data_IF_043415303721
#
_entry.id   IF_043415303721
#
_cell.length_a   1.000
_cell.length_b   1.000
_cell.length_c   1.000
_cell.angle_alpha   90.00
_cell.angle_beta   90.00
_cell.angle_gamma   90.00
#
_symmetry.space_group_name_H-M   'P 1'
#
loop_
_entity.id
_entity.type
_entity.pdbx_description
1 polymer ?
#
# COMPACT_ATOMS: atom_id res chain seq x y z
N UNK A 1 -17.34 -8.58 -31.49
CA UNK A 1 -16.89 -8.12 -30.72
C UNK A 1 -15.51 -8.57 -29.92
N UNK A 2 -13.98 -8.55 -30.29
CA UNK A 2 -13.29 -8.19 -28.91
C UNK A 2 -13.58 -7.98 -27.60
N UNK A 3 -13.85 -8.67 -26.61
CA UNK A 3 -14.06 -8.59 -25.23
C UNK A 3 -12.93 -7.80 -24.57
N UNK A 4 -13.07 -6.12 -24.12
CA UNK A 4 -11.56 -5.61 -23.81
C UNK A 4 -11.31 -6.64 -22.01
N UNK A 5 -10.34 -6.71 -21.87
CA UNK A 5 -9.99 -7.05 -21.28
C UNK A 5 -10.06 -5.92 -19.63
N UNK A 6 -10.92 -6.56 -18.85
CA UNK A 6 -10.67 -5.94 -17.53
C UNK A 6 -10.37 -6.43 -16.47
N UNK A 7 -10.16 -5.52 -15.46
CA UNK A 7 -9.25 -5.96 -14.13
C UNK A 7 -10.24 -5.67 -13.16
N UNK A 8 -10.72 -6.24 -12.26
CA UNK A 8 -11.25 -5.55 -11.08
C UNK A 8 -9.99 -5.11 -10.22
N UNK A 9 -9.55 -4.12 -9.52
CA UNK A 9 -8.17 -3.46 -8.99
C UNK A 9 -9.20 -3.15 -7.45
N UNK A 10 -7.89 -3.59 -6.52
CA UNK A 10 -8.53 -3.33 -5.19
C UNK A 10 -7.61 -3.03 -4.48
N UNK A 11 -7.77 -1.42 -3.85
CA UNK A 11 -6.66 -0.89 -2.92
C UNK A 11 -7.30 -1.05 -1.55
N UNK A 12 -6.97 -1.76 -0.61
CA UNK A 12 -6.97 -1.99 0.76
C UNK A 12 -6.00 -1.09 1.44
N UNK A 13 -6.75 -0.37 2.44
CA UNK A 13 -6.10 0.84 3.47
C UNK A 13 -6.49 0.60 4.63
N UNK A 14 -5.93 0.96 5.63
CA UNK A 14 -6.51 1.57 7.01
C UNK A 14 -7.54 2.76 6.98
N UNK A 15 -7.72 3.65 6.18
CA UNK A 15 -8.75 4.75 5.84
C UNK A 15 -9.57 4.27 5.18
N UNK A 16 -9.73 3.67 3.99
CA UNK A 16 -10.50 3.29 2.78
C UNK A 16 -10.08 2.23 1.92
N UNK A 17 -11.15 1.64 1.39
CA UNK A 17 -11.43 0.33 0.47
C UNK A 17 -11.69 1.46 -1.23
N UNK A 18 -10.45 1.13 -1.87
CA UNK A 18 -10.97 2.13 -3.12
C UNK A 18 -11.04 0.70 -3.89
N UNK A 19 -12.24 0.39 -5.36
CA UNK A 19 -12.02 -0.46 -6.29
C UNK A 19 -12.06 0.82 -7.52
N UNK A 20 -11.50 -0.05 -8.48
CA UNK A 20 -11.44 -0.01 -9.63
C UNK A 20 -11.41 -0.57 -10.90
N UNK A 21 -11.93 -0.42 -12.22
CA UNK A 21 -11.79 -1.09 -13.45
C UNK A 21 -10.91 -0.84 -14.41
N UNK A 22 -9.77 -1.49 -14.45
CA UNK A 22 -8.78 -1.07 -15.05
C UNK A 22 -8.56 -2.00 -16.55
N UNK A 23 -7.99 -1.12 -17.59
CA UNK A 23 -7.46 -2.08 -18.58
C UNK A 23 -6.27 -2.67 -18.70
N UNK A 24 -5.79 -3.62 -19.19
CA UNK A 24 -4.08 -4.08 -19.13
C UNK A 24 -3.06 -3.34 -19.28
N UNK A 25 -3.49 -2.11 -20.07
CA UNK A 25 -2.56 -0.70 -19.83
C UNK A 25 -2.70 0.18 -18.83
N UNK A 26 -2.67 -0.25 -18.17
CA UNK A 26 -3.49 0.80 -16.69
C UNK A 26 -4.59 1.63 -16.98
N UNK A 27 -5.14 1.88 -17.82
CA UNK A 27 -6.37 3.05 -17.52
C UNK A 27 -7.29 2.39 -16.79
N UNK A 28 -7.19 3.38 -15.65
CA UNK A 28 -9.06 3.51 -14.90
C UNK A 28 -10.17 3.79 -15.90
N UNK A 29 -11.39 3.06 -15.86
CA UNK A 29 -12.24 3.39 -16.65
C UNK A 29 -13.19 3.64 -15.73
N UNK A 30 -13.55 3.34 -14.48
CA UNK A 30 -13.99 3.55 -13.21
C UNK A 30 -13.51 3.14 -12.09
N UNK A 31 -14.11 4.60 -10.52
CA UNK A 31 -13.48 3.88 -10.14
C UNK A 31 -14.16 5.03 -8.47
N UNK A 32 -14.58 3.93 -7.13
CA UNK A 32 -15.18 3.78 -6.14
C UNK A 32 -14.48 4.05 -4.95
N UNK A 33 -14.55 3.84 -3.59
CA UNK A 33 -14.19 3.96 -2.60
C UNK A 33 -15.51 4.03 -1.68
N UNK A 34 -14.86 3.35 -0.49
CA UNK A 34 -16.06 3.48 0.90
C UNK A 34 -14.92 3.66 1.97
N UNK A 35 -14.89 4.26 3.59
CA UNK A 35 -14.35 3.51 4.28
C UNK A 35 -14.13 2.65 4.24
N UNK A 36 -12.86 1.93 5.39
CA UNK A 36 -12.72 0.82 5.49
C UNK A 36 -13.70 0.14 6.81
N UNK A 37 -14.63 -1.18 6.36
CA UNK A 37 -15.45 -1.49 6.88
C UNK A 37 -14.75 -2.01 8.56
N UNK A 38 -15.67 -2.29 9.22
CA UNK A 38 -15.41 -2.99 10.59
C UNK A 38 -15.38 -4.42 11.05
N UNK A 39 -15.57 -4.80 10.09
CA UNK A 39 -15.53 -6.66 9.81
C UNK A 39 -15.46 -6.99 8.40
N UNK A 40 -14.30 -8.37 8.27
CA UNK A 40 -14.59 -8.94 6.69
C UNK A 40 -16.19 -9.13 6.08
N UNK A 41 -16.87 -9.43 6.87
CA UNK A 41 -18.14 -9.72 6.06
C UNK A 41 -19.05 -8.64 5.38
N UNK A 42 -18.72 -7.22 6.20
CA UNK A 42 -19.18 -6.01 5.24
C UNK A 42 -18.17 -5.83 4.07
N UNK A 43 -16.56 -6.14 4.39
CA UNK A 43 -16.15 -5.82 2.90
C UNK A 43 -15.94 -6.87 2.37
N UNK A 44 -16.57 -7.96 2.38
CA UNK A 44 -17.12 -8.95 0.76
C UNK A 44 -18.11 -9.26 0.16
N UNK A 45 -19.02 -8.59 1.11
CA UNK A 45 -20.38 -7.93 0.60
C UNK A 45 -20.43 -7.12 -0.13
N UNK A 46 -19.56 -5.77 0.03
CA UNK A 46 -18.99 -4.68 -0.96
C UNK A 46 -18.27 -5.60 -1.86
N UNK A 47 -17.34 -5.97 -2.02
CA UNK A 47 -16.73 -6.83 -3.19
C UNK A 47 -17.45 -7.22 -4.16
N UNK A 48 -18.56 -7.83 -3.35
CA UNK A 48 -19.33 -9.05 -4.00
C UNK A 48 -20.50 -8.12 -5.21
N UNK A 49 -20.81 -6.89 -4.01
CA UNK A 49 -21.58 -5.77 -4.99
C UNK A 49 -21.10 -5.34 -6.59
N UNK A 50 -19.47 -4.93 -6.37
CA UNK A 50 -18.81 -4.38 -7.15
C UNK A 50 -18.19 -5.31 -8.49
N UNK A 51 -18.51 -6.49 -7.72
CA UNK A 51 -17.54 -7.61 -8.95
C UNK A 51 -18.35 -8.41 -9.50
N UNK A 52 -19.75 -8.09 -9.09
CA UNK A 52 -21.02 -8.67 -9.77
C UNK A 52 -21.50 -7.29 -10.95
N UNK A 53 -21.39 -6.38 -10.50
CA UNK A 53 -21.58 -5.52 -11.68
C UNK A 53 -21.04 -5.49 -13.07
N UNK A 54 -20.31 -5.63 -13.83
CA UNK A 54 -19.48 -6.31 -14.94
C UNK A 54 -18.43 -7.48 -15.02
N UNK A 55 -18.40 -8.04 -16.13
CA UNK A 55 -17.58 -9.37 -16.22
C UNK A 55 -15.87 -8.69 -16.44
N UNK A 56 -15.54 -9.35 -15.34
CA UNK A 56 -13.78 -9.32 -14.70
C UNK A 56 -13.38 -10.28 -15.51
N UNK A 57 -12.20 -9.93 -16.20
CA UNK A 57 -11.39 -11.48 -16.31
C UNK A 57 -9.97 -11.56 -14.95
N UNK A 58 -10.10 -10.78 -14.04
CA UNK A 58 -9.19 -11.23 -12.85
C UNK A 58 -9.23 -9.89 -11.86
N UNK A 59 -8.93 -10.27 -10.63
CA UNK A 59 -8.63 -9.52 -9.72
C UNK A 59 -8.03 -9.26 -9.00
N UNK A 60 -6.67 -8.08 -8.74
CA UNK A 60 -5.62 -7.54 -8.84
C UNK A 60 -6.26 -6.48 -7.07
N UNK A 61 -5.29 -7.23 -6.31
CA UNK A 61 -4.99 -6.35 -4.41
C UNK A 61 -4.07 -5.85 -4.20
N UNK A 62 -4.01 -4.74 -4.02
CA UNK A 62 -2.89 -3.75 -2.88
C UNK A 62 -3.77 -3.83 -2.14
N UNK A 63 -2.80 -4.79 -0.69
CA UNK A 63 -2.65 -5.07 0.74
C UNK A 63 -1.54 -4.75 1.47
N UNK A 64 -2.28 -4.22 2.63
CA UNK A 64 -1.15 -4.19 3.97
C UNK A 64 -0.51 -5.53 4.83
N UNK A 65 0.86 -5.86 4.49
CA UNK A 65 1.38 -6.64 5.68
C UNK A 65 1.81 -7.58 4.58
N UNK A 66 2.28 -8.44 4.62
CA UNK A 66 3.14 -9.58 3.97
C UNK A 66 2.23 -10.50 3.31
N UNK A 67 2.25 -10.42 1.99
CA UNK A 67 1.40 -11.61 1.16
C UNK A 67 2.05 -12.77 0.83
N UNK A 68 1.68 -14.02 1.28
CA UNK A 68 2.29 -15.36 0.94
C UNK A 68 1.46 -15.59 -0.66
N UNK A 69 2.58 -15.82 -1.71
CA UNK A 69 2.16 -16.11 -3.29
C UNK A 69 1.51 -16.93 -3.49
N UNK A 70 2.15 -18.09 -2.49
CA UNK A 70 1.62 -19.63 -2.80
C UNK A 70 -0.04 -19.56 -2.25
N UNK A 71 -0.40 -19.40 -1.03
CA UNK A 71 -1.51 -19.44 -0.80
C UNK A 71 -2.86 -18.83 -0.45
N UNK A 72 -2.21 -17.32 -0.62
CA UNK A 72 -2.84 -15.86 -0.99
C UNK A 72 -3.42 -15.54 0.46
N UNK A 73 -2.61 -15.92 1.34
CA UNK A 73 -2.44 -15.20 3.09
C UNK A 73 -1.85 -14.37 3.16
N UNK A 74 -2.52 -13.17 3.71
CA UNK A 74 -1.98 -11.82 4.64
C UNK A 74 -1.72 -12.48 5.88
N UNK A 75 -0.36 -11.92 5.82
CA UNK A 75 0.83 -12.14 7.23
C UNK A 75 1.23 -11.25 7.98
N UNK A 76 0.88 -11.24 9.13
CA UNK A 76 1.98 -9.84 9.93
C UNK A 76 1.17 -9.47 10.58
N UNK A 77 0.88 -7.92 10.50
CA UNK A 77 0.06 -6.56 11.31
C UNK A 77 -0.06 -5.54 10.26
N UNK A 78 -1.61 -4.99 10.38
CA UNK A 78 -1.74 -3.86 9.61
C UNK A 78 -2.94 -2.92 10.00
N UNK A 79 -3.99 -2.01 10.09
CA UNK A 79 -4.64 -1.07 10.26
C UNK A 79 -6.24 -1.69 9.71
N UNK A 80 -5.68 -2.56 9.38
CA UNK A 80 -6.92 -3.43 8.88
C UNK A 80 -6.86 -4.97 9.43
N UNK A 81 -7.21 -5.51 10.71
CA UNK A 81 -6.57 -6.88 11.12
C UNK A 81 -7.25 -7.73 10.85
N UNK A 82 -9.01 -7.73 10.32
CA UNK A 82 -10.05 -9.20 9.93
C UNK A 82 -8.98 -9.63 8.40
N UNK A 83 -8.40 -8.53 7.77
CA UNK A 83 -7.28 -9.14 6.07
C UNK A 83 -6.26 -10.30 6.50
N UNK A 84 -6.21 -10.99 7.52
CA UNK A 84 -4.86 -11.80 7.73
C UNK A 84 -5.52 -13.03 8.13
N UNK A 85 -4.86 -14.07 7.86
CA UNK A 85 -4.48 -15.53 8.48
C UNK A 85 -5.85 -16.38 7.44
N UNK A 86 -6.55 -15.47 6.40
CA UNK A 86 -7.07 -16.72 5.38
C UNK A 86 -6.82 -16.57 4.48
N UNK A 87 -7.17 -17.14 3.21
CA UNK A 87 -6.76 -17.23 1.90
C UNK A 87 -7.54 -16.60 1.12
N UNK A 88 -7.28 -15.24 0.36
CA UNK A 88 -7.91 -14.43 -0.24
C UNK A 88 -8.38 -15.40 -1.97
N UNK A 89 -7.52 -16.44 -2.07
CA UNK A 89 -7.62 -17.02 -2.93
C UNK A 89 -8.82 -18.05 -3.09
N UNK A 90 -9.45 -18.59 -1.63
CA UNK A 90 -10.33 -19.19 -1.21
C UNK A 90 -11.60 -18.43 -1.01
N UNK A 91 -11.16 -17.11 -0.06
CA UNK A 91 -12.42 -16.53 -0.37
C UNK A 91 -13.31 -15.62 -1.32
N UNK A 92 -12.15 -15.50 -2.76
CA UNK A 92 -12.88 -15.60 -3.80
C UNK A 92 -12.75 -16.84 -5.07
N UNK A 93 -12.99 -17.50 -4.39
CA UNK A 93 -12.83 -18.76 -5.38
C UNK A 93 -14.47 -18.74 -5.95
N UNK A 94 -15.31 -18.41 -5.67
CA UNK A 94 -16.85 -18.14 -6.55
C UNK A 94 -16.77 -17.46 -7.81
N UNK A 95 -16.06 -16.35 -7.93
CA UNK A 95 -16.00 -15.56 -8.80
C UNK A 95 -15.40 -16.31 -10.31
N UNK A 96 -14.24 -17.58 -10.00
CA UNK A 96 -13.40 -18.21 -11.08
C UNK A 96 -12.61 -17.66 -12.07
N UNK A 97 -12.19 -16.39 -10.88
CA UNK A 97 -11.35 -15.40 -11.63
C UNK A 97 -9.99 -15.71 -10.99
N UNK A 98 -8.67 -16.02 -11.61
CA UNK A 98 -6.95 -14.94 -11.68
C UNK A 98 -7.30 -14.37 -10.60
N UNK A 99 -6.93 -14.40 -8.85
CA UNK A 99 -6.65 -13.97 -8.20
C UNK A 99 -5.71 -13.28 -7.86
N UNK A 100 -4.38 -12.34 -7.48
CA UNK A 100 -3.03 -12.09 -7.29
C UNK A 100 -3.47 -10.67 -6.24
N UNK A 101 -2.60 -10.83 -5.44
CA UNK A 101 -2.42 -9.87 -4.22
C UNK A 101 -0.93 -9.16 -4.14
N UNK A 102 -0.72 -8.43 -3.40
CA UNK A 102 0.65 -7.68 -3.26
C UNK A 102 0.40 -6.80 -2.32
N UNK A 103 1.66 -6.24 -1.68
CA UNK A 103 2.45 -5.60 -0.86
C UNK A 103 1.83 -4.17 -1.76
N UNK A 104 1.43 -3.37 -0.15
CA UNK A 104 1.15 -1.78 -0.98
C UNK A 104 2.50 -0.91 -1.68
N UNK A 105 3.64 -1.32 -1.02
CA UNK A 105 4.91 -0.59 -1.37
C UNK A 105 5.24 -1.17 -2.83
N UNK A 106 5.34 -3.04 -2.42
CA UNK A 106 5.40 -3.11 -3.84
C UNK A 106 4.65 -2.76 -5.08
N UNK A 107 3.01 -3.13 -4.67
CA UNK A 107 2.38 -2.11 -5.60
C UNK A 107 2.71 -0.28 -6.34
N UNK A 108 3.04 0.26 -5.57
CA UNK A 108 3.67 1.64 -5.89
C UNK A 108 4.76 0.75 -7.05
N UNK A 109 5.85 -0.09 -6.80
CA UNK A 109 7.20 -0.12 -7.37
C UNK A 109 6.58 -0.69 -8.88
N UNK A 110 5.64 -1.37 -8.93
CA UNK A 110 5.20 -1.90 -9.96
C UNK A 110 4.18 -1.24 -11.01
N UNK A 111 3.68 0.13 -10.15
CA UNK A 111 3.18 1.37 -10.73
C UNK A 111 4.27 2.22 -11.64
N UNK A 112 5.35 2.32 -10.89
CA UNK A 112 6.40 2.53 -11.88
C UNK A 112 6.93 2.12 -13.00
N UNK A 113 7.51 0.60 -12.76
CA UNK A 113 7.38 0.01 -13.93
C UNK A 113 6.41 0.49 -15.05
N UNK A 114 5.15 0.43 -15.09
CA UNK A 114 4.04 0.55 -15.90
C UNK A 114 4.12 2.36 -16.50
N UNK A 115 4.92 3.09 -15.94
CA UNK A 115 4.80 4.30 -16.11
C UNK A 115 6.45 4.10 -16.92
N UNK A 116 7.40 3.34 -16.58
CA UNK A 116 8.86 3.55 -17.30
C UNK A 116 9.04 1.56 -17.09
N UNK A 117 8.28 1.54 -18.21
CA UNK A 117 8.67 -0.07 -18.79
C UNK A 117 10.18 -0.17 -19.47
N UNK A 118 10.75 0.38 -19.56
CA UNK A 118 12.40 0.48 -19.53
C UNK A 118 13.25 0.09 -17.96
N UNK A 119 12.60 0.55 -17.25
CA UNK A 119 13.35 -0.04 -16.02
C UNK A 119 14.19 -1.45 -15.24
N UNK A 120 15.33 -1.17 -15.67
CA UNK A 120 15.73 -2.37 -15.58
C UNK A 120 16.03 -2.93 -13.61
N UNK A 121 16.51 -1.97 -13.41
CA UNK A 121 16.96 -2.07 -12.17
C UNK A 121 16.45 -0.59 -11.10
N UNK A 122 15.89 -0.70 -10.33
CA UNK A 122 15.31 0.75 -9.06
C UNK A 122 14.93 0.38 -7.67
N UNK A 123 14.71 1.16 -7.26
CA UNK A 123 14.62 1.42 -5.68
C UNK A 123 13.22 2.25 -6.01
N UNK A 124 11.87 1.99 -4.86
CA UNK A 124 11.15 2.76 -4.51
C UNK A 124 10.93 2.95 -3.00
N UNK A 125 10.86 3.93 -2.64
CA UNK A 125 11.15 4.11 -1.22
C UNK A 125 9.75 5.12 -1.04
N UNK A 126 8.83 4.39 -0.02
CA UNK A 126 7.29 5.17 0.18
C UNK A 126 7.36 5.60 1.27
N UNK A 127 7.47 6.94 1.57
CA UNK A 127 7.06 7.69 2.83
C UNK A 127 5.73 7.86 3.10
N UNK A 128 5.65 7.69 4.34
CA UNK A 128 4.06 8.05 4.67
C UNK A 128 3.99 7.60 6.11
N UNK A 129 3.32 6.78 6.95
CA UNK A 129 3.12 6.72 8.48
C UNK A 129 4.30 5.87 8.36
N UNK A 130 4.99 5.18 8.18
CA UNK A 130 6.36 4.50 8.24
C UNK A 130 7.11 4.78 6.92
N UNK A 131 8.01 4.26 7.06
CA UNK A 131 9.10 4.02 5.20
C UNK A 131 8.38 2.48 4.76
N UNK A 132 7.95 2.33 3.94
CA UNK A 132 8.17 0.82 2.83
C UNK A 132 9.14 1.35 2.18
N UNK A 133 9.12 -0.05 1.01
CA UNK A 133 9.90 0.32 0.04
C UNK A 133 10.03 -0.85 -1.18
N UNK A 134 10.23 -0.94 -2.18
CA UNK A 134 10.46 -2.10 -2.97
C UNK A 134 11.69 -2.12 -3.79
N UNK A 135 12.08 -3.38 -4.71
CA UNK A 135 13.29 -3.23 -5.39
C UNK A 135 12.56 -3.74 -6.70
N UNK A 136 13.01 -3.63 -7.74
CA UNK A 136 13.01 -3.95 -9.35
C UNK A 136 14.53 -4.19 -9.72
N UNK A 137 14.67 -5.88 -10.09
CA UNK A 137 16.17 -6.08 -10.48
C UNK A 137 15.47 -6.90 -11.82
N UNK A 138 16.37 -6.63 -12.84
CA UNK A 138 16.17 -7.04 -14.22
C UNK A 138 14.66 -6.89 -14.60
N UNK A 139 13.72 -5.50 -14.03
CA UNK A 139 12.45 -5.26 -14.96
C UNK A 139 11.37 -6.39 -13.95
N UNK A 140 11.95 -6.89 -12.76
CA UNK A 140 11.22 -7.52 -12.04
C UNK A 140 10.79 -7.44 -10.54
N UNK A 141 10.09 -7.43 -10.12
CA UNK A 141 9.66 -7.48 -8.06
C UNK A 141 11.33 -8.33 -7.81
N UNK A 142 11.89 -7.83 -6.89
CA UNK A 142 12.74 -8.42 -6.06
C UNK A 142 11.53 -8.42 -4.59
N UNK A 143 11.35 -10.07 -4.33
CA UNK A 143 10.52 -9.93 -3.19
C UNK A 143 11.23 -10.45 -1.96
N UNK A 144 12.75 -11.31 -2.34
CA UNK A 144 13.50 -12.00 -1.45
C UNK A 144 13.15 -13.28 -1.13
N UNK A 145 13.85 -13.95 0.02
CA UNK A 145 13.26 -15.26 0.55
C UNK A 145 12.18 -15.38 1.20
N UNK A 146 11.77 -14.42 2.16
CA UNK A 146 10.63 -13.90 3.23
C UNK A 146 9.80 -12.88 2.74
N UNK A 147 10.03 -12.59 1.69
CA UNK A 147 8.85 -11.31 1.32
C UNK A 147 9.08 -10.27 1.74
N UNK A 148 10.76 -9.84 2.26
CA UNK A 148 11.10 -8.74 3.17
C UNK A 148 12.05 -8.21 1.85
N UNK A 149 12.14 -8.72 0.89
CA UNK A 149 12.92 -7.38 -0.56
C UNK A 149 12.25 -6.27 -0.36
N UNK A 150 13.33 -4.67 -0.61
CA UNK A 150 13.07 -3.51 -0.21
C UNK A 150 12.09 -2.84 1.27
N UNK A 151 12.30 -3.62 2.35
CA UNK A 151 11.94 -2.97 3.96
C UNK A 151 13.22 -2.46 3.79
N UNK A 152 13.16 -1.50 3.29
CA UNK A 152 14.19 -0.15 4.12
C UNK A 152 13.87 0.44 5.04
N UNK A 153 12.15 1.11 5.26
CA UNK A 153 11.85 1.15 6.88
C UNK A 153 13.04 0.05 8.20
N UNK A 154 13.32 -0.92 7.73
CA UNK A 154 14.11 -1.96 9.02
C UNK A 154 15.17 -1.36 9.26
N UNK A 155 15.72 -0.49 8.03
CA UNK A 155 17.39 -0.19 8.22
C UNK A 155 17.89 0.41 9.50
N UNK A 156 18.73 -0.07 10.47
CA UNK A 156 19.11 0.87 11.33
C UNK A 156 20.01 1.87 10.90
N UNK A 157 20.02 3.15 11.04
CA UNK A 157 20.64 4.34 10.83
C UNK A 157 21.51 5.13 12.19
N UNK A 158 20.64 4.71 12.56
CA UNK A 158 21.54 5.05 14.66
C UNK A 158 22.09 3.54 14.99
N UNK A 159 22.90 3.67 16.05
CA UNK A 159 22.87 2.75 17.26
C UNK A 159 21.58 2.27 17.93
N UNK A 160 21.02 1.12 17.75
CA UNK A 160 20.18 0.65 18.61
C UNK A 160 20.11 1.48 20.27
N UNK A 161 19.08 1.93 21.16
CA UNK A 161 19.31 1.87 22.25
C UNK A 161 17.85 1.53 22.93
N UNK A 162 17.21 2.35 23.42
CA UNK A 162 15.76 2.38 24.22
C UNK A 162 14.85 2.17 22.67
N UNK A 163 15.28 2.68 21.77
CA UNK A 163 14.11 2.12 20.16
C UNK A 163 14.99 1.99 19.47
N UNK A 164 14.79 1.49 18.57
CA UNK A 164 15.31 0.42 17.71
C UNK A 164 16.02 1.10 16.41
N UNK A 165 15.69 2.85 16.62
CA UNK A 165 16.64 3.96 15.31
C UNK A 165 16.47 3.59 14.06
N UNK A 166 15.38 2.54 13.70
CA UNK A 166 15.26 2.13 12.24
C UNK A 166 14.68 3.02 11.28
N UNK A 167 14.79 3.48 10.10
CA UNK A 167 14.42 4.81 9.23
C UNK A 167 13.18 4.80 8.94
N UNK A 168 11.90 3.88 9.06
CA UNK A 168 11.36 4.64 9.71
C UNK A 168 10.52 5.22 10.97
N UNK A 169 11.25 5.35 11.96
CA UNK A 169 11.33 5.89 13.14
C UNK A 169 11.72 7.17 13.22
N UNK A 170 12.75 7.32 11.92
CA UNK A 170 13.87 8.37 12.05
C UNK A 170 13.23 9.37 10.55
N UNK A 171 12.77 9.28 9.43
CA UNK A 171 12.52 9.41 8.30
C UNK A 171 11.12 9.82 8.09
N UNK A 172 10.09 8.90 8.45
CA UNK A 172 9.10 9.13 7.63
C UNK A 172 7.93 10.28 8.31
N UNK A 173 7.35 10.60 7.21
CA UNK A 173 5.98 11.55 7.62
C UNK A 173 5.33 11.62 8.92
N UNK A 174 4.98 10.48 9.68
CA UNK A 174 4.15 10.15 10.47
C UNK A 174 4.80 10.44 11.63
N UNK A 175 6.57 10.46 11.71
CA UNK A 175 6.99 10.99 12.78
C UNK A 175 7.52 12.17 12.80
N UNK A 176 7.54 12.88 11.75
CA UNK A 176 7.75 14.39 11.51
C UNK A 176 6.47 15.01 12.27
N UNK A 177 5.05 14.14 11.77
CA UNK A 177 4.57 15.00 12.26
C UNK A 177 3.76 15.17 14.02
N UNK A 178 4.72 13.41 14.51
CA UNK A 178 4.66 13.56 15.31
C UNK A 178 5.51 14.26 16.35
N UNK A 179 6.48 14.75 16.46
CA UNK A 179 7.30 15.80 16.54
C UNK A 179 7.21 17.02 16.68
N UNK A 180 6.41 17.25 15.78
CA UNK A 180 5.90 18.30 15.64
C UNK A 180 4.73 18.53 16.38
N UNK A 181 3.98 17.34 16.22
CA UNK A 181 3.11 18.07 17.53
C UNK A 181 3.22 18.10 19.26
N UNK A 182 4.37 17.24 19.42
CA UNK A 182 5.17 17.29 20.65
C UNK A 182 5.66 18.40 20.87
N UNK A 183 6.28 19.20 19.90
CA UNK A 183 6.54 20.17 20.13
C UNK A 183 6.04 21.81 20.01
N UNK A 184 4.28 21.77 19.29
CA UNK A 184 3.54 22.41 19.46
C UNK A 184 2.57 22.23 20.71
N UNK A 185 2.52 21.01 20.87
CA UNK A 185 1.43 21.32 21.98
C UNK A 185 0.35 20.67 22.09
N UNK A 186 -0.34 20.89 20.10
CA UNK A 186 -1.47 20.51 19.47
C UNK A 186 -1.69 19.35 18.54
N UNK A 187 -2.77 18.94 18.27
CA UNK A 187 -2.75 17.33 17.55
C UNK A 187 -3.38 18.28 16.02
N UNK A 188 -3.49 19.47 15.71
CA UNK A 188 -4.29 19.92 14.08
C UNK A 188 -3.15 19.69 13.32
N UNK A 189 -2.06 18.88 12.94
CA UNK A 189 -0.51 19.29 12.05
C UNK A 189 -1.41 17.69 10.97
N UNK A 190 -0.66 18.10 9.91
CA UNK A 190 -0.60 16.92 9.11
C UNK A 190 1.00 17.55 8.25
N UNK A 191 1.31 16.41 7.60
CA UNK A 191 2.19 16.50 6.13
C UNK A 191 2.49 18.38 6.00
N UNK A 192 1.15 18.16 5.18
CA UNK A 192 1.24 19.13 4.19
C UNK A 192 1.15 20.76 4.90
N UNK A 193 0.58 20.86 5.93
CA UNK A 193 0.39 21.57 6.90
C UNK A 193 1.87 22.33 7.47
N UNK A 194 2.50 21.18 7.72
CA UNK A 194 4.09 21.91 8.20
C UNK A 194 4.92 22.23 7.08
N UNK A 195 4.81 21.82 6.08
CA UNK A 195 5.47 22.07 4.57
C UNK A 195 4.37 23.60 4.27
N UNK A 196 3.70 23.92 4.56
CA UNK A 196 3.24 25.69 4.80
C UNK A 196 3.61 26.27 5.78
N UNK A 197 3.67 25.76 6.53
CA UNK A 197 3.82 26.68 7.89
C UNK A 197 5.68 27.02 7.98
N UNK A 198 6.49 25.69 7.18
CA UNK A 198 7.60 25.73 6.75
C UNK A 198 8.29 26.75 5.90
N UNK A 199 7.10 26.95 5.03
CA UNK A 199 7.29 27.89 3.90
C UNK A 199 6.97 29.35 4.54
N UNK A 200 6.01 29.91 5.39
CA UNK A 200 5.60 30.92 6.03
C UNK A 200 6.91 31.17 7.04
N UNK A 201 7.95 30.85 7.53
CA UNK A 201 8.60 31.16 8.46
C UNK A 201 8.91 30.52 9.75
N UNK A 202 7.93 29.60 10.00
CA UNK A 202 7.89 28.84 11.45
C UNK A 202 9.31 27.67 11.59
N UNK A 203 10.10 28.29 12.58
CA UNK A 203 11.14 27.27 13.03
C UNK A 203 10.90 26.14 13.18
N UNK A 204 9.97 26.30 13.81
CA UNK A 204 9.70 24.42 14.49
C UNK A 204 9.78 23.14 12.69
N UNK A 205 8.77 23.82 12.21
CA UNK A 205 8.31 23.36 10.94
C UNK A 205 9.78 23.46 10.03
N UNK A 206 10.54 24.11 10.15
CA UNK A 206 11.53 24.42 8.92
C UNK A 206 13.29 23.20 9.46
N UNK A 207 13.46 23.24 10.97
CA UNK A 207 14.07 22.70 11.25
C UNK A 207 14.05 20.43 11.36
N UNK A 208 13.30 19.93 10.50
CA UNK A 208 12.48 18.92 10.73
C UNK A 208 12.37 18.73 9.48
#
# INVERSE_FOLDING_TARGET
MVKTMTIATIDIGGTGIKFASLTPDGKILDKTSISTPENLEDLLAWLDQRLSEQDYSGIAMSVPGAVNQETGVIDGLSAVPYIHGFSWHEALSSYQLPVHLENDANCVGLSELLAHPELENAACVVIGTGIGGTMTINGRLHRGRHGLGGEFGYMTTLAPAEKLNNWSQLASTGNMVRYVIEKSGHTDWDGRKIYQEAAAGNALCQED
#
